data_IF_078976011163
#
_entry.id   IF_078976011163
#
_cell.length_a   1.000
_cell.length_b   1.000
_cell.length_c   1.000
_cell.angle_alpha   90.00
_cell.angle_beta   90.00
_cell.angle_gamma   90.00
#
_symmetry.space_group_name_H-M   'P 1'
#
loop_
_entity.id
_entity.type
_entity.pdbx_description
1 polymer ?
#
# COMPACT_ATOMS: atom_id res chain seq x y z
N UNK A 1 -1.27 -6.10 2.37
CA UNK A 1 -1.05 -7.13 1.59
C UNK A 1 -1.03 -5.79 -0.37
N UNK A 2 -0.76 -6.12 -1.39
CA UNK A 2 -0.85 -5.44 -2.11
C UNK A 2 -2.36 -5.27 -3.29
N UNK A 3 -2.65 -6.81 -2.90
CA UNK A 3 -4.53 -6.96 -3.60
C UNK A 3 -5.20 -6.44 -2.43
N UNK A 4 -5.07 -6.53 -0.87
CA UNK A 4 -5.90 -5.93 -0.07
C UNK A 4 -5.88 -4.36 -0.49
N UNK A 5 -5.07 -3.67 -0.29
CA UNK A 5 -4.69 -2.16 -0.79
C UNK A 5 -5.39 -1.37 -1.29
N UNK A 6 -5.36 -2.00 -2.80
CA UNK A 6 -6.31 -2.39 -4.14
C UNK A 6 -8.41 -2.88 -3.89
N UNK A 7 -8.11 -3.27 -3.26
CA UNK A 7 -9.60 -3.68 -3.04
C UNK A 7 -10.30 -2.71 -1.75
N UNK A 8 -9.30 -2.38 -1.01
CA UNK A 8 -9.89 -0.98 -0.08
C UNK A 8 -10.00 0.51 -0.60
N UNK A 9 -8.89 0.20 -1.40
CA UNK A 9 -9.06 1.55 -2.20
C UNK A 9 -10.32 1.62 -3.30
N UNK A 10 -10.92 0.64 -3.91
CA UNK A 10 -12.08 0.47 -4.73
C UNK A 10 -13.20 0.68 -3.70
N UNK A 11 -13.34 -0.09 -2.46
CA UNK A 11 -14.81 -0.06 -1.73
C UNK A 11 -14.41 0.79 -0.71
N UNK A 12 -13.71 1.43 -0.39
CA UNK A 12 -13.65 1.45 1.03
C UNK A 12 -13.89 3.37 1.79
N UNK A 13 -14.46 4.04 -0.07
CA UNK A 13 -14.75 5.23 0.52
C UNK A 13 -14.42 6.33 -0.51
N UNK A 14 -14.07 5.88 -1.56
CA UNK A 14 -14.09 7.16 -2.72
C UNK A 14 -15.49 7.38 -3.28
N UNK A 15 -16.02 8.46 -3.22
CA UNK A 15 -16.97 8.97 -3.92
C UNK A 15 -17.06 8.87 -5.48
N UNK A 16 -18.28 8.01 -5.10
CA UNK A 16 -18.45 7.29 -7.04
C UNK A 16 -18.25 8.01 -7.82
N UNK A 17 -18.95 8.80 -7.57
CA UNK A 17 -18.57 10.70 -8.69
C UNK A 17 -17.27 10.89 -9.14
N UNK A 18 -16.27 10.79 -8.14
CA UNK A 18 -14.54 11.47 -7.96
C UNK A 18 -13.74 10.01 -8.21
N UNK A 19 -13.77 9.18 -7.73
CA UNK A 19 -13.26 8.14 -7.86
C UNK A 19 -12.72 7.94 -9.26
N UNK A 20 -11.30 7.61 -8.94
CA UNK A 20 -10.46 7.22 -10.04
C UNK A 20 -9.88 5.93 -10.06
N UNK A 21 -9.43 5.04 -11.31
CA UNK A 21 -9.37 3.54 -11.28
C UNK A 21 -7.83 3.96 -11.11
N UNK A 22 -6.75 3.31 -10.26
CA UNK A 22 -5.17 3.37 -10.80
C UNK A 22 -5.23 1.78 -9.95
N UNK A 23 -3.91 1.68 -11.23
CA UNK A 23 -2.55 0.78 -10.61
C UNK A 23 -2.21 0.44 -9.11
N UNK A 24 -2.02 -0.25 -8.58
CA UNK A 24 -1.51 -0.55 -7.14
C UNK A 24 -0.20 0.76 -7.22
N UNK A 25 0.03 1.17 -6.04
CA UNK A 25 1.17 1.85 -5.71
C UNK A 25 1.33 2.01 -4.58
N UNK A 26 2.42 2.44 -4.20
CA UNK A 26 2.70 2.78 -2.61
C UNK A 26 2.33 3.52 -1.68
N UNK A 27 1.13 4.25 -2.34
CA UNK A 27 -0.02 5.37 -1.62
C UNK A 27 -1.17 4.79 -1.25
N UNK A 28 -0.97 3.68 -1.80
CA UNK A 28 -2.60 3.00 -1.37
C UNK A 28 -2.13 2.12 0.06
N UNK A 29 -0.76 1.92 0.27
CA UNK A 29 -0.60 1.49 1.56
C UNK A 29 -0.64 2.10 3.01
N UNK A 30 -1.14 1.65 3.87
CA UNK A 30 -0.57 2.54 5.64
C UNK A 30 0.57 2.82 5.71
N UNK A 31 0.62 4.02 5.73
CA UNK A 31 2.06 4.46 5.92
C UNK A 31 3.10 3.68 7.16
N UNK A 32 4.54 4.06 6.88
CA UNK A 32 5.52 3.21 7.82
C UNK A 32 5.87 4.66 8.11
N UNK A 33 6.31 4.54 9.28
CA UNK A 33 7.42 5.37 9.90
C UNK A 33 8.50 5.12 9.52
N UNK A 34 8.95 5.90 8.48
CA UNK A 34 10.56 5.64 7.98
C UNK A 34 11.07 7.35 7.87
N UNK A 35 11.60 7.70 8.99
CA UNK A 35 11.97 9.57 8.84
C UNK A 35 12.89 9.26 7.41
N UNK A 36 12.98 9.58 7.03
CA UNK A 36 14.16 9.97 5.61
C UNK A 36 14.20 11.05 4.57
N UNK A 37 13.00 11.49 4.53
CA UNK A 37 12.52 12.49 3.07
C UNK A 37 12.97 11.81 1.60
N UNK A 38 14.02 12.14 1.04
CA UNK A 38 14.08 11.80 -0.65
C UNK A 38 14.82 10.55 -0.16
N UNK A 39 16.11 10.74 0.97
CA UNK A 39 17.18 9.82 0.51
C UNK A 39 16.35 8.52 0.92
N UNK A 40 15.36 8.86 2.00
CA UNK A 40 15.27 7.52 2.60
C UNK A 40 13.90 6.72 1.52
N UNK A 41 13.49 6.97 0.40
CA UNK A 41 13.22 6.29 -0.49
C UNK A 41 12.91 4.93 -0.71
N UNK A 42 14.19 4.45 -0.95
CA UNK A 42 14.47 3.06 -0.97
C UNK A 42 14.61 2.42 0.08
N UNK A 43 14.77 2.63 1.06
CA UNK A 43 14.41 1.89 2.53
C UNK A 43 13.07 1.88 3.11
N UNK A 44 12.12 2.97 2.93
CA UNK A 44 10.61 3.18 2.89
C UNK A 44 10.20 2.16 1.90
N UNK A 45 10.74 2.21 0.42
CA UNK A 45 9.98 0.90 -0.59
C UNK A 45 10.14 -0.40 -0.14
N UNK A 46 11.42 -0.59 0.53
CA UNK A 46 11.49 -2.02 0.84
C UNK A 46 10.74 -2.36 2.61
N UNK A 47 10.89 -1.16 3.20
CA UNK A 47 9.90 -1.85 3.86
C UNK A 47 7.88 -2.02 3.62
N UNK A 48 7.56 -1.16 2.94
CA UNK A 48 6.49 -1.75 2.04
C UNK A 48 6.31 -2.51 1.81
N UNK A 49 7.78 -3.49 1.10
CA UNK A 49 7.37 -4.94 0.41
C UNK A 49 7.45 -5.72 0.95
N UNK A 50 8.05 -5.34 2.54
CA UNK A 50 8.45 -6.60 3.23
C UNK A 50 7.09 -6.71 4.02
N UNK A 51 6.43 -5.58 4.76
CA UNK A 51 5.55 -5.90 5.21
C UNK A 51 4.39 -6.53 4.14
N UNK A 52 4.39 -6.00 3.32
CA UNK A 52 3.20 -6.50 2.23
C UNK A 52 3.11 -8.11 1.99
N UNK A 53 4.62 -8.29 1.54
CA UNK A 53 4.73 -9.81 1.74
C UNK A 53 4.35 -10.63 2.77
N UNK A 54 4.69 -10.30 4.03
CA UNK A 54 4.84 -11.02 5.09
C UNK A 54 3.16 -11.41 5.19
N UNK A 55 2.56 -9.89 5.10
CA UNK A 55 1.29 -10.08 5.71
C UNK A 55 0.18 -10.90 4.50
N UNK A 56 0.91 -11.08 3.32
CA UNK A 56 0.08 -12.10 2.08
C UNK A 56 0.17 -13.62 2.39
N UNK A 57 1.88 -13.52 3.48
CA UNK A 57 2.04 -15.14 3.35
C UNK A 57 1.17 -15.29 4.87
N UNK A 58 1.04 -14.58 5.67
CA UNK A 58 0.38 -14.74 6.88
C UNK A 58 -1.38 -15.15 6.07
N UNK A 59 -2.03 -14.34 5.84
CA UNK A 59 -2.93 -14.76 4.88
C UNK A 59 -3.65 -16.12 3.85
N UNK A 60 -2.16 -16.59 3.59
CA UNK A 60 -2.59 -17.49 2.79
C UNK A 60 -2.17 -19.33 3.78
N UNK A 61 -2.18 -18.50 4.91
CA UNK A 61 -1.98 -19.91 5.89
C UNK A 61 -2.90 -20.10 6.78
#
# INVERSE_FOLDING_TARGET
TAMGALVTHITGGAEAKTFQPMNVNFGLFPPIDAKAGRRGRAVRYRAYTDRAKQAFIEWLS
#
